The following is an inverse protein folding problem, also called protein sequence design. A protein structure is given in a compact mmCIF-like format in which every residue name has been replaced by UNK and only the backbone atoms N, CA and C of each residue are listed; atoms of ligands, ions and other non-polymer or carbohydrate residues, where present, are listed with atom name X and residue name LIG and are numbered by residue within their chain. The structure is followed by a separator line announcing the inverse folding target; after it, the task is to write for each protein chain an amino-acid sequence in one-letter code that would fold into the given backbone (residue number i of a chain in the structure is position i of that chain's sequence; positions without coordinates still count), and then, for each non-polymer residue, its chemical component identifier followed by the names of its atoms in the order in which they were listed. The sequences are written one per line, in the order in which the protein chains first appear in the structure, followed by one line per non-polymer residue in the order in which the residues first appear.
data_IF_864398891016
#
_entry.id   IF_864398891016
#
_cell.length_a   1.000
_cell.length_b   1.000
_cell.length_c   1.000
_cell.angle_alpha   90.00
_cell.angle_beta   90.00
_cell.angle_gamma   90.00
#
_symmetry.space_group_name_H-M   'P 1'
#
loop_
_entity.id
_entity.type
_entity.pdbx_description
1 polymer ?
#
# COMPACT_ATOMS: atom_id res chain seq x y z
N UNK A 1 -13.84 1.17 16.83
CA UNK A 1 -14.40 -0.14 15.79
C UNK A 1 -13.12 0.58 14.75
N UNK A 2 -12.64 -0.25 14.13
CA UNK A 2 -11.47 0.13 13.13
C UNK A 2 -12.42 1.19 12.36
N UNK A 3 -12.08 2.10 11.53
CA UNK A 3 -12.56 3.10 10.66
C UNK A 3 -12.35 2.89 9.35
N UNK A 4 -12.72 1.84 8.42
CA UNK A 4 -12.76 1.76 6.95
C UNK A 4 -12.34 2.94 6.24
N UNK A 5 -13.65 4.09 6.69
CA UNK A 5 -13.38 5.69 5.83
C UNK A 5 -12.01 5.58 5.55
N UNK A 6 -11.14 5.86 7.50
CA UNK A 6 -10.19 6.54 7.34
C UNK A 6 -8.94 5.42 6.75
N UNK A 7 -9.25 4.08 6.18
CA UNK A 7 -8.29 3.36 5.30
C UNK A 7 -8.12 3.67 5.02
N UNK A 8 -9.76 3.92 3.67
CA UNK A 8 -10.01 3.85 2.14
C UNK A 8 -9.30 5.39 2.18
N UNK A 9 -9.42 6.30 3.03
CA UNK A 9 -8.83 7.60 2.57
C UNK A 9 -7.13 7.79 2.87
N UNK A 10 -6.97 6.88 4.06
CA UNK A 10 -4.97 7.10 3.63
C UNK A 10 -4.85 6.18 3.12
N UNK A 11 -4.86 5.14 2.74
CA UNK A 11 -4.46 4.35 1.31
C UNK A 11 -4.29 5.02 -0.19
N UNK A 12 -5.63 5.51 -0.39
CA UNK A 12 -5.74 6.59 -1.23
C UNK A 12 -4.96 7.70 -1.23
N UNK A 13 -4.54 8.77 0.03
CA UNK A 13 -3.65 9.69 -0.29
C UNK A 13 -2.23 8.91 -0.50
N UNK A 14 -2.00 7.92 0.09
CA UNK A 14 -0.57 6.94 0.16
C UNK A 14 -0.32 6.94 -1.52
N UNK A 15 -1.42 5.90 -1.77
CA UNK A 15 -1.06 6.03 -3.56
C UNK A 15 -0.91 7.21 -4.27
N UNK A 16 -1.74 8.35 -4.24
CA UNK A 16 -1.51 9.59 -5.26
C UNK A 16 -0.16 10.30 -4.86
N UNK A 17 0.33 10.33 -3.62
CA UNK A 17 1.27 10.99 -2.85
C UNK A 17 2.66 10.19 -3.73
N UNK A 18 2.62 8.47 -3.66
CA UNK A 18 3.51 7.82 -4.38
C UNK A 18 3.61 8.17 -5.98
N UNK A 19 2.21 7.98 -6.39
CA UNK A 19 2.35 7.86 -7.81
C UNK A 19 2.96 9.43 -8.29
N UNK A 20 2.08 10.50 -7.84
CA UNK A 20 3.09 11.87 -7.62
C UNK A 20 4.71 12.05 -7.66
N UNK A 21 5.48 10.94 -7.35
CA UNK A 21 6.70 11.09 -6.92
C UNK A 21 7.55 12.22 -5.71
N UNK A 22 5.99 12.61 -4.81
CA UNK A 22 5.52 13.15 -3.59
C UNK A 22 6.40 12.80 -2.16
N UNK A 23 6.60 11.32 -2.39
CA UNK A 23 6.70 10.27 -1.37
C UNK A 23 7.63 8.92 -1.98
N UNK A 24 8.19 8.78 -1.13
CA UNK A 24 9.36 7.65 -1.29
C UNK A 24 9.06 5.81 -0.71
N UNK A 25 9.31 5.61 -1.75
CA UNK A 25 9.08 3.61 -1.41
C UNK A 25 9.01 3.42 -0.48
N UNK A 26 9.61 3.81 0.95
CA UNK A 26 10.03 3.21 1.72
C UNK A 26 9.27 3.59 2.77
N UNK A 27 8.52 5.14 2.79
CA UNK A 27 7.67 5.49 3.45
C UNK A 27 6.23 5.08 3.20
N UNK A 28 6.05 4.61 1.80
CA UNK A 28 4.45 3.74 1.50
C UNK A 28 4.96 2.35 2.51
N UNK A 29 6.23 1.63 2.12
CA UNK A 29 6.58 0.62 3.01
C UNK A 29 6.31 0.39 4.24
N UNK A 30 6.83 1.53 4.85
CA UNK A 30 6.90 1.54 6.16
C UNK A 30 5.48 1.44 6.79
N UNK A 31 4.50 2.35 6.54
CA UNK A 31 3.03 2.51 6.47
C UNK A 31 2.54 1.20 6.03
N UNK A 32 2.26 0.93 4.74
CA UNK A 32 1.90 -0.59 4.58
C UNK A 32 2.58 -1.49 5.84
N UNK A 33 3.40 -1.86 6.43
CA UNK A 33 3.59 -2.58 7.38
C UNK A 33 3.10 -2.12 8.51
N UNK A 34 3.07 -1.11 9.27
CA UNK A 34 2.40 -0.19 10.40
C UNK A 34 0.71 -0.31 10.26
N UNK A 35 0.09 -0.73 9.40
CA UNK A 35 -1.16 -1.14 9.26
C UNK A 35 -1.48 -2.39 9.66
N UNK A 36 -2.79 -2.62 10.58
CA UNK A 36 -2.75 -3.63 11.74
C UNK A 36 -4.37 -4.33 10.59
N UNK A 37 -4.64 -5.29 11.44
CA UNK A 37 -5.60 -6.28 10.42
C UNK A 37 -7.20 -5.23 10.31
N UNK A 38 -7.84 -5.25 9.25
CA UNK A 38 -9.24 -4.90 8.95
C UNK A 38 -9.98 -5.68 9.05
N UNK A 39 -10.81 -5.54 9.05
CA UNK A 39 -12.46 -6.70 8.26
C UNK A 39 -11.97 -6.76 6.97
N UNK A 40 -12.57 -8.08 6.37
CA UNK A 40 -12.41 -8.33 5.15
C UNK A 40 -13.60 -7.44 4.46
N UNK A 41 -13.84 -7.21 3.10
CA UNK A 41 -12.62 -7.45 2.31
C UNK A 41 -11.15 -7.16 2.96
N UNK A 42 -11.18 -5.66 3.14
CA UNK A 42 -9.91 -5.04 3.24
C UNK A 42 -8.78 -5.81 4.00
N UNK A 43 -8.75 -6.41 5.35
CA UNK A 43 -7.83 -7.66 6.09
C UNK A 43 -6.87 -8.23 4.57
N UNK A 44 -7.54 -8.54 3.76
CA UNK A 44 -6.80 -9.85 2.99
C UNK A 44 -6.05 -8.76 1.92
N UNK A 45 -6.80 -7.67 1.69
CA UNK A 45 -6.02 -6.90 0.50
C UNK A 45 -4.66 -5.98 1.25
N UNK A 46 -4.58 -6.14 2.41
CA UNK A 46 -3.35 -5.14 3.61
C UNK A 46 -2.69 -6.21 3.71
N UNK A 47 -2.80 -7.67 3.88
CA UNK A 47 -1.87 -8.75 3.80
C UNK A 47 -1.46 -9.00 2.59
N UNK A 48 -1.61 -9.15 1.14
CA UNK A 48 -1.17 -9.06 -0.03
C UNK A 48 -0.42 -7.85 0.11
N UNK A 49 -0.91 -6.59 0.20
CA UNK A 49 0.41 -5.70 0.42
C UNK A 49 1.54 -5.51 1.47
N UNK A 50 1.49 -5.81 2.06
CA UNK A 50 2.53 -6.58 3.76
C UNK A 50 3.31 -7.29 3.24
N UNK A 51 2.79 -8.20 2.49
CA UNK A 51 3.67 -9.37 2.10
C UNK A 51 4.60 -8.74 0.38
N UNK A 52 3.89 -8.30 0.07
CA UNK A 52 4.62 -7.25 -1.21
C UNK A 52 5.74 -6.24 -0.52
N UNK A 53 5.30 -5.25 0.01
CA UNK A 53 6.44 -4.55 0.86
C UNK A 53 6.93 -5.41 1.62
N UNK A 54 7.21 -6.45 2.00
CA UNK A 54 8.18 -6.91 3.45
C UNK A 54 9.71 -7.06 2.66
N UNK A 55 9.84 -7.92 1.49
CA UNK A 55 11.20 -7.81 1.22
C UNK A 55 11.42 -6.76 -0.05
N UNK A 56 12.37 -5.94 0.42
CA UNK A 56 13.30 -4.27 -0.14
C UNK A 56 13.32 -4.70 -1.82
N UNK A 57 13.32 -5.63 -3.05
CA UNK A 57 13.09 -5.63 -4.22
C UNK A 57 13.97 -4.75 -4.89
N UNK A 58 15.36 -4.27 -4.60
CA UNK A 58 16.56 -3.78 -4.61
C UNK A 58 16.62 -3.89 -6.48
N UNK A 59 16.93 -4.92 -6.67
CA UNK A 59 16.93 -5.60 -7.94
C UNK A 59 15.53 -5.93 -8.71
N UNK A 60 14.58 -5.28 -8.66
CA UNK A 60 13.40 -4.95 -9.97
C UNK A 60 13.75 -3.66 -10.29
N UNK A 61 13.17 -3.83 -11.76
CA UNK A 61 13.15 -2.70 -12.36
C UNK A 61 11.93 -1.66 -11.46
N UNK A 62 12.70 -0.49 -11.74
CA UNK A 62 11.65 0.64 -10.99
C UNK A 62 10.69 1.16 -11.36
N UNK A 63 10.41 0.80 -12.65
CA UNK A 63 9.73 0.77 -13.35
C UNK A 63 8.28 -0.02 -13.12
N UNK A 64 8.48 -1.04 -13.28
CA UNK A 64 8.03 -2.40 -12.72
C UNK A 64 7.42 -2.47 -11.53
N UNK A 65 8.15 -2.31 -11.05
CA UNK A 65 8.14 -1.98 -9.11
C UNK A 65 7.38 -1.10 -8.66
N UNK A 66 7.22 0.07 -9.52
CA UNK A 66 6.40 1.54 -8.80
C UNK A 66 5.09 0.62 -9.76
N UNK A 67 4.72 0.22 -10.98
CA UNK A 67 3.50 0.16 -10.71
C UNK A 67 2.78 -1.21 -10.26
N UNK A 68 3.72 -2.03 -9.88
CA UNK A 68 3.23 -3.29 -8.38
C UNK A 68 3.12 -2.80 -7.65
N UNK A 69 3.37 -1.74 -6.97
CA UNK A 69 3.75 -1.16 -5.58
C UNK A 69 1.97 -0.21 -5.80
N UNK A 70 1.86 0.59 -6.59
CA UNK A 70 0.55 1.24 -6.80
C UNK A 70 -0.65 0.67 -6.90
N UNK A 71 -0.60 -0.98 -7.42
CA UNK A 71 -1.46 -1.98 -7.79
C UNK A 71 -2.19 -2.25 -6.53
N UNK A 72 -1.20 -2.42 -5.40
CA UNK A 72 -1.23 -3.05 -4.15
C UNK A 72 -1.72 -2.49 -3.12
N UNK A 73 -1.84 -0.50 -3.46
CA UNK A 73 -1.71 0.33 -2.34
C UNK A 73 -3.51 0.28 -2.94
N UNK A 74 -3.97 0.38 -4.39
CA UNK A 74 -5.05 0.70 -4.69
C UNK A 74 -6.36 -0.33 -4.62
N UNK A 75 -5.24 -1.51 -4.65
CA UNK A 75 -6.67 -2.62 -4.27
C UNK A 75 -7.27 -2.60 -2.72
N UNK A 76 -6.53 -1.97 -1.65
CA UNK A 76 -6.61 -1.71 -0.41
C UNK A 76 -7.85 -0.88 -0.13
N UNK A 77 -8.25 0.66 -1.02
CA UNK A 77 -9.08 1.91 -0.99
C UNK A 77 -10.18 1.20 -1.96
N UNK A 78 -10.19 0.24 -2.91
CA UNK A 78 -10.90 -0.18 -4.11
C UNK A 78 -10.63 -1.48 -4.03
N UNK A 79 -11.45 -2.46 -2.83
CA UNK A 79 -11.16 -4.16 -3.21
C UNK A 79 -12.18 -4.31 -3.60
#
# INVERSE_FOLDING_TARGET
MKNVEDLTMSARTMHDRYASGRMDREIVRQWVLGLSMYPEPYGRHIQEAAAWFKPSRDEMDPVELKIADLARLQAIYRP
#
